data_IF_357699454923
#
_entry.id   IF_357699454923
#
_cell.length_a   1.000
_cell.length_b   1.000
_cell.length_c   1.000
_cell.angle_alpha   90.00
_cell.angle_beta   90.00
_cell.angle_gamma   90.00
#
_symmetry.space_group_name_H-M   'P 1'
#
loop_
_entity.id
_entity.type
_entity.pdbx_description
1 polymer ?
#
# COMPACT_ATOMS: atom_id res chain seq x y z
N UNK A 1 -13.67 2.59 -0.98
CA UNK A 1 -12.93 2.98 -1.92
C UNK A 1 -11.34 3.42 -1.42
N UNK A 2 -10.30 2.27 -2.28
CA UNK A 2 -8.78 3.09 -1.53
C UNK A 2 -8.60 4.26 -2.48
N UNK A 3 -8.33 5.53 -1.36
CA UNK A 3 -7.78 6.65 -2.00
C UNK A 3 -6.29 6.90 -1.82
N UNK A 4 -5.92 7.86 -2.36
CA UNK A 4 -4.62 7.92 -3.03
C UNK A 4 -3.85 8.56 -1.34
N UNK A 5 -4.41 9.22 -0.44
CA UNK A 5 -4.06 8.97 0.70
C UNK A 5 -3.82 8.02 1.52
N UNK A 6 -4.43 6.75 1.25
CA UNK A 6 -4.31 5.55 2.02
C UNK A 6 -3.20 4.33 1.46
N UNK A 7 -2.69 4.80 0.46
CA UNK A 7 -1.53 4.27 -0.50
C UNK A 7 -0.16 5.60 0.28
N UNK A 8 -0.50 6.47 0.01
CA UNK A 8 1.00 7.36 1.23
C UNK A 8 0.95 6.64 2.00
N UNK A 9 0.00 6.51 2.91
CA UNK A 9 0.06 6.68 4.57
C UNK A 9 0.58 5.07 4.61
N UNK A 10 0.34 3.92 3.85
CA UNK A 10 0.87 2.88 3.65
C UNK A 10 2.37 2.65 3.31
N UNK A 11 2.99 3.70 2.35
CA UNK A 11 4.20 3.88 1.98
C UNK A 11 4.74 4.17 3.25
N UNK A 12 4.54 5.75 3.48
CA UNK A 12 5.19 6.45 4.85
C UNK A 12 5.67 5.03 5.99
N UNK A 13 4.26 4.38 6.34
CA UNK A 13 4.56 3.36 7.10
C UNK A 13 5.26 2.50 6.72
N UNK A 14 5.83 1.46 5.79
CA UNK A 14 6.51 0.58 5.27
C UNK A 14 7.78 1.24 4.92
N UNK A 15 8.06 2.64 4.71
CA UNK A 15 9.42 3.07 5.01
C UNK A 15 9.71 3.03 6.75
N UNK A 16 8.94 3.53 7.40
CA UNK A 16 9.62 3.72 8.72
C UNK A 16 9.77 2.24 9.62
N UNK A 17 9.02 0.95 9.00
CA UNK A 17 9.02 -0.17 9.68
C UNK A 17 10.95 -0.45 9.01
N UNK A 18 10.59 -0.19 7.73
CA UNK A 18 12.13 -1.07 6.89
C UNK A 18 13.30 -0.34 7.85
N UNK A 19 12.91 0.96 7.68
CA UNK A 19 14.13 1.57 8.40
C UNK A 19 14.33 1.33 9.90
N UNK A 20 13.61 0.73 10.65
CA UNK A 20 13.51 0.47 11.98
C UNK A 20 13.17 1.24 12.39
N UNK A 21 12.37 2.42 12.62
CA UNK A 21 12.32 3.53 13.01
C UNK A 21 11.25 3.01 14.12
N UNK A 22 9.75 2.50 13.62
CA UNK A 22 8.96 2.05 14.28
C UNK A 22 8.97 0.34 14.06
N UNK A 23 8.48 -0.09 15.27
CA UNK A 23 8.95 -1.74 15.27
C UNK A 23 7.03 -2.28 14.89
N UNK A 24 6.10 -1.49 14.94
CA UNK A 24 4.60 -1.55 14.64
C UNK A 24 3.94 -0.41 13.73
N UNK A 25 3.68 -0.39 13.23
CA UNK A 25 3.02 0.19 12.24
C UNK A 25 1.17 0.10 11.80
N UNK A 26 0.53 0.87 12.77
CA UNK A 26 -0.77 0.67 12.19
C UNK A 26 -1.45 1.34 11.21
N UNK A 27 -2.17 1.07 10.30
CA UNK A 27 -3.06 1.04 8.94
C UNK A 27 -4.69 0.64 9.04
N UNK A 28 -5.12 1.53 9.12
CA UNK A 28 -6.75 1.52 9.12
C UNK A 28 -7.00 1.57 7.29
N UNK A 29 -7.14 -0.03 7.81
CA UNK A 29 -8.28 -0.11 6.10
C UNK A 29 -9.73 -0.83 6.66
N UNK A 30 -10.27 0.26 5.99
CA UNK A 30 -12.42 -0.34 5.99
C UNK A 30 -12.61 0.59 7.63
N UNK A 31 -11.92 0.86 8.24
CA UNK A 31 -12.17 0.68 9.82
C UNK A 31 -11.71 0.24 10.30
N UNK A 32 -10.86 -0.75 10.36
CA UNK A 32 -9.98 -1.92 11.20
C UNK A 32 -8.56 -1.36 10.96
N UNK A 33 -8.34 -1.47 12.42
CA UNK A 33 -7.07 -1.33 12.72
C UNK A 33 -5.93 -2.39 12.06
N UNK A 34 -5.11 -2.75 10.88
CA UNK A 34 -3.92 -3.23 10.98
C UNK A 34 -3.02 -3.52 11.01
N UNK A 35 -2.03 -4.41 12.30
CA UNK A 35 -0.75 -4.13 13.27
C UNK A 35 0.03 -4.64 11.85
N UNK A 36 0.79 -3.72 11.75
CA UNK A 36 2.14 -4.42 10.48
C UNK A 36 3.41 -3.92 11.56
N UNK A 37 4.13 -5.71 11.51
CA UNK A 37 5.44 -5.67 12.53
C UNK A 37 6.87 -5.95 11.29
N UNK A 38 7.50 -6.18 11.75
CA UNK A 38 9.00 -6.52 10.86
C UNK A 38 8.70 -7.67 9.90
N UNK A 39 7.78 -8.74 11.15
CA UNK A 39 7.67 -9.69 10.68
C UNK A 39 7.08 -9.90 9.76
N UNK A 40 5.53 -9.11 9.51
CA UNK A 40 4.76 -8.99 8.72
C UNK A 40 5.13 -8.15 7.72
N UNK A 41 6.28 -7.48 7.41
CA UNK A 41 6.46 -6.41 6.42
C UNK A 41 6.06 -6.62 4.94
N UNK A 42 6.36 -8.16 4.76
CA UNK A 42 6.23 -8.99 3.34
C UNK A 42 4.64 -8.73 2.74
N UNK A 43 3.63 -8.51 4.32
CA UNK A 43 2.24 -8.64 3.78
C UNK A 43 1.96 -6.86 3.55
N UNK A 44 2.69 -6.00 4.33
CA UNK A 44 2.37 -5.01 4.04
C UNK A 44 2.79 -4.21 2.84
N UNK A 45 3.76 -4.96 2.43
CA UNK A 45 4.49 -4.21 1.56
C UNK A 45 3.71 -5.52 0.34
N UNK A 46 2.65 -6.51 -0.21
CA UNK A 46 2.04 -7.10 -1.01
C UNK A 46 0.65 -6.14 -1.06
N UNK A 47 0.40 -5.35 0.05
CA UNK A 47 -0.64 -4.66 0.01
C UNK A 47 -0.58 -3.64 -0.67
N UNK A 48 0.39 -3.00 -0.68
CA UNK A 48 0.63 -1.84 -1.29
C UNK A 48 0.42 -2.03 -2.90
N UNK A 49 0.91 -3.02 -2.93
CA UNK A 49 1.21 -3.47 -4.43
C UNK A 49 -0.50 -3.91 -5.28
N UNK A 50 -1.42 -4.54 -4.10
CA UNK A 50 -2.65 -4.48 -4.48
C UNK A 50 -3.34 -2.76 -4.03
N UNK A 51 -2.91 -2.07 -3.54
CA UNK A 51 -3.94 -0.60 -3.47
C UNK A 51 -3.12 -0.11 -4.61
N UNK A 52 -1.71 -0.15 -5.39
CA UNK A 52 -1.38 0.68 -6.50
C UNK A 52 -2.33 0.38 -7.71
N UNK A 53 -2.86 -0.95 -7.48
CA UNK A 53 -3.19 -1.98 -8.61
C UNK A 53 -4.70 -1.19 -8.57
N UNK A 54 -5.23 -1.39 -7.68
CA UNK A 54 -6.23 -0.44 -7.46
C UNK A 54 -6.90 0.95 -7.72
N UNK A 55 -6.23 1.41 -7.12
CA UNK A 55 -5.83 3.11 -7.53
C UNK A 55 -5.50 3.29 -9.16
N UNK A 56 -5.41 1.95 -10.32
CA UNK A 56 -5.77 2.29 -11.47
C UNK A 56 -4.26 2.66 -11.95
N UNK A 57 -2.93 2.81 -10.83
CA UNK A 57 -1.49 2.86 -10.85
C UNK A 57 -1.13 1.49 -11.92
N UNK A 58 -2.11 0.56 -12.29
CA UNK A 58 -1.54 -0.45 -13.61
C UNK A 58 -1.52 0.89 -14.75
N UNK A 59 -0.12 0.54 -15.18
CA UNK A 59 0.24 1.19 -16.27
C UNK A 59 -0.68 1.56 -17.87
N UNK A 60 -2.10 1.87 -17.18
CA UNK A 60 -3.52 1.78 -18.40
C UNK A 60 -2.53 3.36 -19.15
N UNK A 61 -1.47 3.11 -20.08
CA UNK A 61 -1.19 3.65 -21.38
C UNK A 61 -2.27 3.35 -21.55
N UNK A 62 -2.89 4.35 -22.82
CA UNK A 62 -4.34 4.00 -23.37
C UNK A 62 -3.89 2.35 -24.57
N UNK A 63 -4.70 1.88 -24.00
CA UNK A 63 -4.68 0.17 -24.52
C UNK A 63 -5.15 1.27 -26.07
N UNK A 64 -4.46 1.48 -27.03
CA UNK A 64 -5.09 1.70 -28.67
C UNK A 64 -4.68 0.38 -29.44
N UNK A 65 -5.53 -0.30 -29.31
CA UNK A 65 -6.82 -1.40 -30.10
C UNK A 65 -6.64 -0.66 -31.38
N UNK A 66 -5.51 -0.22 -32.71
CA UNK A 66 -5.62 -0.13 -33.88
C UNK A 66 -6.49 -1.25 -34.44
N UNK A 67 -7.05 -1.07 -35.00
CA UNK A 67 -8.34 -1.80 -35.25
C UNK A 67 -8.10 -1.67 -37.06
#
# INVERSE_FOLDING_TARGET
>A
MATQQDLDLAKSAYQQLILGTMPRVVVDQNGERVEYTATNAVLLKKYIAELQRELGYATTGPMRVFF
#
